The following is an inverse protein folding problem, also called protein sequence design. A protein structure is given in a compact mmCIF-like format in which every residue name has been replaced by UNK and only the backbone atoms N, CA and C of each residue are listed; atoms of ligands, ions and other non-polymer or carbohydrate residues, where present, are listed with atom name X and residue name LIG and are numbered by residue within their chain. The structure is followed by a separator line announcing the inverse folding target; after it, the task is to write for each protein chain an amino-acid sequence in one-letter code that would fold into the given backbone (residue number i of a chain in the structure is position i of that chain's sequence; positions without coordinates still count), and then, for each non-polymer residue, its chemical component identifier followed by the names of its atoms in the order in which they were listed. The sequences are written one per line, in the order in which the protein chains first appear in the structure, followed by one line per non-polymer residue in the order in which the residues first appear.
data_IF_854117915784
#
_entry.id   IF_854117915784
#
_cell.length_a   1.000
_cell.length_b   1.000
_cell.length_c   1.000
_cell.angle_alpha   90.00
_cell.angle_beta   90.00
_cell.angle_gamma   90.00
#
_symmetry.space_group_name_H-M   'P 1'
#
loop_
_entity.id
_entity.type
_entity.pdbx_description
1 polymer ?
#
# COMPACT_ATOMS: atom_id res chain seq x y z
N UNK A 1 -14.21 1.09 9.67
CA UNK A 1 -13.75 -0.08 10.57
C UNK A 1 -12.69 -1.14 9.66
N UNK A 2 -11.59 -1.79 10.03
CA UNK A 2 -10.63 -2.24 9.22
C UNK A 2 -10.90 -3.68 9.83
N UNK A 3 -10.64 -4.51 8.56
CA UNK A 3 -10.48 -5.90 8.39
C UNK A 3 -9.24 -6.37 8.10
N UNK A 4 -8.00 -5.42 8.29
CA UNK A 4 -7.09 -6.25 8.13
C UNK A 4 -5.96 -6.08 9.41
N UNK A 5 -4.57 -7.56 9.56
CA UNK A 5 -3.90 -6.87 10.95
C UNK A 5 -2.78 -5.95 10.96
N UNK A 6 -2.89 -5.33 9.61
CA UNK A 6 -1.85 -4.40 9.34
C UNK A 6 -2.12 -3.05 10.19
N UNK A 7 -3.32 -2.58 10.54
CA UNK A 7 -3.13 -1.75 11.63
C UNK A 7 -3.23 -1.72 13.27
N UNK A 8 -1.89 -1.45 13.25
CA UNK A 8 -1.64 -1.78 14.60
C UNK A 8 -1.43 -0.07 15.47
N UNK A 9 -1.18 -0.34 16.53
CA UNK A 9 -1.03 0.72 17.35
C UNK A 9 0.85 0.86 17.59
N UNK A 10 1.51 1.85 18.19
CA UNK A 10 2.99 1.62 18.04
C UNK A 10 3.23 0.45 19.47
N UNK A 11 2.35 0.09 20.24
CA UNK A 11 2.73 -1.26 21.24
C UNK A 11 3.05 -2.87 19.89
N UNK A 12 2.19 -2.50 18.67
CA UNK A 12 2.22 -3.55 18.08
C UNK A 12 0.68 -4.22 18.35
N UNK A 13 -0.15 -3.82 19.31
CA UNK A 13 -1.36 -4.42 19.03
C UNK A 13 -2.30 -3.77 18.31
N UNK A 14 -3.26 -4.62 17.59
CA UNK A 14 -4.59 -4.33 17.07
C UNK A 14 -5.04 -3.13 16.97
N UNK A 15 -5.38 -2.08 16.44
CA UNK A 15 -6.46 -0.68 16.63
C UNK A 15 -7.14 -1.38 17.11
N UNK A 16 -8.48 -0.18 18.71
CA UNK A 16 -9.40 -0.40 18.56
C UNK A 16 -10.49 -0.31 17.64
N UNK A 17 -11.35 -1.46 17.33
CA UNK A 17 -12.46 -1.72 16.21
C UNK A 17 -11.76 -2.18 15.45
N UNK A 18 -11.08 -3.45 15.07
CA UNK A 18 -10.43 -3.97 14.05
C UNK A 18 -10.73 -5.42 14.20
N UNK A 19 -10.80 -5.96 12.88
CA UNK A 19 -11.85 -7.53 13.48
C UNK A 19 -12.88 -7.35 14.20
N UNK A 20 -13.55 -6.52 14.47
CA UNK A 20 -14.70 -6.39 15.28
C UNK A 20 -15.95 -7.66 14.48
N UNK A 21 -16.64 -8.22 15.56
CA UNK A 21 -17.33 -9.41 14.62
C UNK A 21 -18.83 -8.42 14.39
N UNK A 22 -19.57 -9.44 13.36
CA UNK A 22 -20.34 -8.69 12.73
C UNK A 22 -21.56 -7.92 13.27
N UNK A 23 -21.91 -8.65 14.67
CA UNK A 23 -23.05 -8.60 15.80
C UNK A 23 -22.63 -6.94 16.17
N UNK A 24 -21.24 -6.31 16.54
CA UNK A 24 -21.30 -5.14 16.22
C UNK A 24 -21.47 -3.97 15.36
N UNK A 25 -20.93 -4.69 14.25
CA UNK A 25 -21.15 -3.86 13.22
C UNK A 25 -22.93 -3.76 12.84
N UNK A 26 -23.45 -4.91 12.74
CA UNK A 26 -24.95 -4.83 12.44
C UNK A 26 -25.62 -3.50 13.80
N UNK A 27 -25.05 -4.25 14.56
CA UNK A 27 -25.95 -3.13 15.78
C UNK A 27 -25.54 -1.46 15.40
N UNK A 28 -24.51 -1.56 14.84
CA UNK A 28 -23.94 0.16 14.75
C UNK A 28 -25.18 0.60 12.81
N UNK A 29 -25.40 -0.29 12.30
CA UNK A 29 -25.79 -0.54 11.53
C UNK A 29 -27.22 0.36 11.17
N UNK A 30 -27.98 -0.67 12.41
CA UNK A 30 -29.48 -0.45 12.85
C UNK A 30 -29.62 0.94 13.53
N UNK A 31 -28.61 1.16 14.33
CA UNK A 31 -27.97 2.49 14.86
C UNK A 31 -28.74 3.91 13.45
N UNK A 32 -27.97 3.45 12.45
CA UNK A 32 -27.44 4.26 11.35
C UNK A 32 -28.82 4.44 10.53
N UNK A 33 -29.54 3.01 10.23
CA UNK A 33 -30.88 3.06 9.76
C UNK A 33 -32.07 3.87 10.76
N UNK A 34 -31.49 3.75 11.93
CA UNK A 34 -33.21 4.75 12.69
C UNK A 34 -32.73 6.03 12.41
N UNK A 35 -31.49 6.66 12.01
CA UNK A 35 -31.44 7.85 12.03
C UNK A 35 -31.42 8.42 10.36
N UNK A 36 -31.51 7.08 9.27
CA UNK A 36 -31.99 7.86 8.17
C UNK A 36 -30.76 8.46 7.35
N UNK A 37 -29.59 8.45 7.96
CA UNK A 37 -28.59 8.91 7.19
C UNK A 37 -26.45 8.18 7.69
N UNK A 38 -25.65 8.25 6.77
CA UNK A 38 -24.57 7.90 6.62
C UNK A 38 -24.55 6.57 5.77
N UNK A 39 -23.20 5.98 5.70
CA UNK A 39 -22.74 5.18 4.94
C UNK A 39 -21.75 4.36 6.18
N UNK A 40 -21.31 2.82 5.57
CA UNK A 40 -20.29 2.35 5.64
C UNK A 40 -19.21 2.18 5.31
N UNK A 41 -17.56 2.36 5.64
CA UNK A 41 -16.55 2.50 5.29
C UNK A 41 -16.05 1.52 5.59
N UNK A 42 -15.60 -0.11 5.15
CA UNK A 42 -14.30 -0.54 5.45
C UNK A 42 -13.41 -0.43 4.75
N UNK A 43 -12.15 -1.45 5.41
CA UNK A 43 -10.89 -1.46 4.89
C UNK A 43 -10.76 -2.93 5.11
N UNK A 44 -10.59 -3.67 3.90
CA UNK A 44 -10.95 -5.08 3.99
C UNK A 44 -9.91 -5.49 4.49
N UNK A 45 -9.53 -6.85 4.35
CA UNK A 45 -8.45 -8.18 3.83
C UNK A 45 -8.80 -8.30 2.44
N UNK A 46 -7.74 -7.71 1.74
CA UNK A 46 -8.37 -7.83 0.36
C UNK A 46 -8.41 -9.29 -0.09
N UNK A 47 -7.73 -10.53 0.36
CA UNK A 47 -7.79 -11.54 -0.18
C UNK A 47 -8.94 -12.30 0.65
N UNK A 48 -9.35 -11.75 1.20
CA UNK A 48 -10.93 -12.61 1.76
C UNK A 48 -12.32 -11.45 1.10
N UNK A 49 -12.12 -10.71 0.77
CA UNK A 49 -12.88 -9.69 0.36
C UNK A 49 -14.22 -10.42 -0.23
N UNK A 50 -13.45 -10.78 -1.42
CA UNK A 50 -14.98 -11.95 -2.11
C UNK A 50 -15.83 -12.87 -1.38
N UNK A 51 -15.28 -13.11 -0.44
CA UNK A 51 -15.44 -14.68 0.18
C UNK A 51 -16.61 -13.96 1.52
N UNK A 52 -15.54 -14.17 2.16
CA UNK A 52 -16.15 -14.22 3.78
C UNK A 52 -16.53 -12.58 4.04
N UNK A 53 -15.96 -11.62 3.75
CA UNK A 53 -16.80 -10.38 4.15
C UNK A 53 -17.89 -10.04 3.55
N UNK A 54 -17.63 -10.65 1.86
CA UNK A 54 -18.74 -10.03 1.04
C UNK A 54 -20.19 -10.63 1.48
N UNK A 55 -20.10 -11.39 2.09
CA UNK A 55 -21.46 -12.50 2.59
C UNK A 55 -21.99 -11.28 4.02
N UNK A 56 -21.20 -10.90 4.73
CA UNK A 56 -21.90 -9.93 6.27
C UNK A 56 -22.08 -8.46 5.44
N UNK A 57 -21.48 -7.75 4.37
CA UNK A 57 -21.19 -6.75 4.00
C UNK A 57 -22.49 -6.80 3.31
N UNK A 58 -22.77 -7.67 2.25
CA UNK A 58 -23.78 -7.27 1.18
C UNK A 58 -25.70 -7.81 2.55
N UNK A 59 -25.20 -8.84 3.72
CA UNK A 59 -26.67 -8.17 4.59
C UNK A 59 -26.99 -7.53 5.10
N UNK A 60 -25.45 -6.58 5.44
CA UNK A 60 -25.56 -5.56 6.12
C UNK A 60 -26.41 -3.88 5.32
N UNK A 61 -25.81 -4.12 4.35
CA UNK A 61 -26.48 -3.07 2.87
C UNK A 61 -27.73 -3.52 2.53
N UNK A 62 -28.32 -4.84 2.69
CA UNK A 62 -30.16 -5.34 2.50
C UNK A 62 -30.69 -5.03 3.26
N UNK A 63 -30.18 -5.60 4.38
CA UNK A 63 -31.14 -5.13 6.08
C UNK A 63 -31.52 -4.02 5.96
N UNK A 64 -30.34 -2.74 6.22
CA UNK A 64 -30.56 -1.74 6.61
C UNK A 64 -30.67 -0.47 5.46
N UNK A 65 -30.65 -0.63 4.52
CA UNK A 65 -30.98 0.12 3.40
C UNK A 65 -29.84 1.34 3.66
N UNK A 66 -28.47 0.59 4.02
CA UNK A 66 -27.44 1.79 4.68
C UNK A 66 -26.78 1.55 3.15
N UNK A 67 -25.81 2.49 2.19
CA UNK A 67 -24.82 2.56 1.52
C UNK A 67 -23.46 1.69 2.43
N UNK A 68 -22.13 0.66 1.81
CA UNK A 68 -21.54 0.34 2.07
C UNK A 68 -20.06 0.62 0.92
N UNK A 69 -19.12 1.28 1.45
CA UNK A 69 -17.75 1.19 0.82
C UNK A 69 -16.67 0.54 1.29
N UNK A 70 -16.13 -0.34 0.26
CA UNK A 70 -14.84 -0.66 0.30
C UNK A 70 -13.40 -0.81 -0.63
N UNK A 71 -12.54 -0.27 0.22
CA UNK A 71 -11.22 -0.30 -0.35
C UNK A 71 -11.01 -1.49 -1.60
N UNK A 72 -11.08 -1.10 -2.59
CA UNK A 72 -10.80 -2.06 -4.02
C UNK A 72 -9.44 -1.75 -4.05
N UNK A 73 -7.91 -3.02 -3.78
CA UNK A 73 -7.09 -2.73 -4.69
C UNK A 73 -6.88 -4.32 -5.15
N UNK A 74 -5.43 -4.20 -6.06
CA UNK A 74 -4.83 -5.33 -6.65
C UNK A 74 -3.47 -5.89 -6.02
N UNK A 75 -3.52 -6.57 -5.85
CA UNK A 75 -2.29 -7.47 -4.76
C UNK A 75 -1.70 -8.52 -5.30
N UNK A 76 -0.55 -8.61 -5.41
CA UNK A 76 0.57 -9.32 -6.10
C UNK A 76 0.15 -11.12 -5.71
N UNK A 77 0.00 -11.08 -4.76
CA UNK A 77 -0.53 -12.29 -4.40
C UNK A 77 -1.95 -12.47 -4.78
N UNK A 78 -2.70 -12.01 -5.35
CA UNK A 78 -3.72 -11.99 -5.76
C UNK A 78 -4.40 -11.57 -7.14
N UNK A 79 -3.68 -11.23 -8.07
CA UNK A 79 -3.27 -10.32 -8.80
C UNK A 79 -4.89 -10.04 -9.57
N UNK A 80 -5.84 -10.85 -9.81
CA UNK A 80 -6.85 -10.98 -10.34
C UNK A 80 -8.17 -10.89 -9.55
N UNK A 81 -7.77 -10.95 -8.39
CA UNK A 81 -9.43 -11.07 -7.65
C UNK A 81 -9.97 -10.14 -7.48
N UNK A 82 -9.21 -8.55 -7.46
CA UNK A 82 -10.07 -7.45 -7.92
C UNK A 82 -11.20 -7.31 -8.91
N UNK A 83 -11.68 -8.74 -9.82
CA UNK A 83 -12.41 -8.20 -11.15
C UNK A 83 -13.69 -9.30 -10.12
N UNK A 84 -13.70 -10.51 -9.74
CA UNK A 84 -14.48 -10.66 -8.96
C UNK A 84 -15.16 -9.99 -8.05
N UNK A 85 -14.76 -8.78 -7.28
CA UNK A 85 -15.26 -8.02 -6.69
C UNK A 85 -15.99 -7.08 -7.41
N UNK A 86 -16.26 -6.41 -8.66
CA UNK A 86 -16.43 -6.03 -9.66
C UNK A 86 -17.79 -6.96 -10.24
N UNK A 87 -17.64 -7.81 -10.13
CA UNK A 87 -18.67 -8.88 -10.50
C UNK A 87 -20.08 -8.87 -9.83
N UNK A 88 -19.26 -9.14 -8.22
CA UNK A 88 -19.98 -9.15 -7.26
C UNK A 88 -20.72 -7.73 -6.83
N UNK A 89 -20.24 -6.41 -6.87
CA UNK A 89 -20.47 -5.29 -7.08
C UNK A 89 -22.11 -4.86 -8.14
N UNK A 90 -21.85 -5.83 -9.35
CA UNK A 90 -23.09 -5.45 -10.60
C UNK A 90 -23.68 -6.18 -9.83
N UNK A 91 -23.64 -7.75 -9.67
CA UNK A 91 -24.65 -8.76 -8.92
C UNK A 91 -25.79 -7.59 -8.05
N UNK A 92 -24.83 -7.34 -6.46
CA UNK A 92 -25.44 -6.74 -5.92
C UNK A 92 -26.55 -5.13 -6.32
N UNK A 93 -25.76 -4.69 -7.02
CA UNK A 93 -26.59 -3.34 -7.70
C UNK A 93 -27.78 -3.79 -8.68
N UNK A 94 -27.77 -5.04 -9.06
CA UNK A 94 -28.62 -5.42 -10.12
C UNK A 94 -29.75 -6.14 -9.06
N UNK A 95 -29.89 -6.25 -7.59
CA UNK A 95 -30.89 -6.40 -7.03
C UNK A 95 -31.04 -5.07 -5.66
N UNK A 96 -30.89 -3.60 -6.19
CA UNK A 96 -30.60 -2.84 -5.54
C UNK A 96 -29.87 -2.77 -4.30
N UNK A 97 -29.18 -3.57 -4.41
CA UNK A 97 -28.24 -2.99 -3.02
C UNK A 97 -26.78 -2.52 -3.31
N UNK A 98 -26.93 -1.38 -2.09
CA UNK A 98 -25.88 -0.64 -2.56
C UNK A 98 -24.46 -0.74 -2.13
N UNK A 99 -23.98 -1.13 -2.35
CA UNK A 99 -22.33 -1.39 -2.12
C UNK A 99 -21.36 -0.82 -3.54
N UNK A 100 -20.43 -0.09 -2.91
CA UNK A 100 -19.13 0.69 -3.68
C UNK A 100 -17.85 0.22 -3.84
N UNK A 101 -17.26 0.41 -4.31
CA UNK A 101 -15.86 0.31 -4.14
C UNK A 101 -15.42 1.76 -4.66
N UNK A 102 -14.28 1.51 -3.60
CA UNK A 102 -13.12 3.04 -3.84
C UNK A 102 -11.72 2.53 -4.64
N UNK A 103 -11.55 3.22 -5.61
CA UNK A 103 -10.48 2.87 -5.89
C UNK A 103 -9.26 4.34 -6.30
N UNK A 104 -8.15 4.07 -5.82
CA UNK A 104 -6.70 4.71 -5.95
C UNK A 104 -6.78 5.22 -7.48
N UNK A 105 -6.48 5.91 -7.83
CA UNK A 105 -6.13 7.16 -8.75
C UNK A 105 -4.95 6.47 -9.59
N UNK A 106 -4.37 5.65 -9.14
CA UNK A 106 -3.41 5.09 -9.58
C UNK A 106 -2.19 4.11 -8.38
N UNK A 107 -1.34 3.59 -8.86
CA UNK A 107 -0.99 2.23 -7.44
C UNK A 107 -0.82 2.99 -6.33
N UNK A 108 -0.92 2.72 -5.03
CA UNK A 108 -0.53 3.12 -3.73
C UNK A 108 0.67 2.44 -3.54
N UNK A 109 2.08 3.55 -3.27
CA UNK A 109 2.82 3.35 -3.13
C UNK A 109 3.54 3.71 -1.86
N UNK A 110 4.82 3.16 -1.52
CA UNK A 110 5.44 3.44 -0.61
C UNK A 110 6.91 4.07 -1.44
N UNK A 111 7.40 5.19 -0.59
CA UNK A 111 8.63 6.14 -0.81
C UNK A 111 9.86 5.88 0.36
N UNK A 112 10.96 5.36 0.09
CA UNK A 112 11.76 4.36 1.00
C UNK A 112 12.50 5.81 1.11
N UNK A 113 13.10 5.75 2.55
CA UNK A 113 14.10 7.26 2.49
C UNK A 113 14.79 6.76 4.14
N UNK A 114 15.82 7.07 4.19
CA UNK A 114 16.59 7.42 5.71
C UNK A 114 16.10 8.18 6.88
N UNK A 115 15.82 9.09 6.39
CA UNK A 115 14.83 10.03 7.33
C UNK A 115 13.16 9.76 7.76
N UNK A 116 12.70 8.78 6.39
CA UNK A 116 11.40 8.45 6.26
C UNK A 116 11.12 7.16 8.10
N UNK A 117 9.94 7.02 7.95
CA UNK A 117 9.65 5.60 8.74
C UNK A 117 9.83 4.47 8.52
N UNK A 118 10.01 4.06 7.26
CA UNK A 118 10.14 2.76 6.53
C UNK A 118 11.37 2.66 5.64
N UNK A 119 11.95 1.97 5.61
CA UNK A 119 12.87 1.93 4.30
C UNK A 119 13.81 0.04 4.30
N UNK A 120 14.43 -0.70 3.22
CA UNK A 120 14.54 -1.43 2.88
C UNK A 120 15.87 -1.95 4.33
N UNK A 121 16.61 -1.13 5.16
CA UNK A 121 17.54 -0.98 5.56
C UNK A 121 16.68 -1.56 7.85
N UNK A 122 15.48 -1.13 7.62
CA UNK A 122 15.05 -1.05 8.74
C UNK A 122 15.25 -2.24 10.15
N UNK A 123 15.04 -3.43 9.14
CA UNK A 123 15.15 -5.10 10.29
C UNK A 123 16.79 -5.32 9.95
N UNK A 124 17.17 -4.83 9.50
CA UNK A 124 19.35 -5.05 9.64
C UNK A 124 19.81 -4.89 10.96
N UNK A 125 20.14 -6.06 11.33
CA UNK A 125 21.47 -6.00 12.45
C UNK A 125 22.14 -4.78 12.33
N UNK A 126 22.94 -4.53 11.31
CA UNK A 126 23.99 -3.90 11.32
C UNK A 126 23.41 -2.26 10.99
N UNK A 127 22.20 -2.22 11.06
CA UNK A 127 21.60 -0.78 10.80
C UNK A 127 21.06 -0.55 12.42
N UNK A 128 20.29 -1.19 13.52
CA UNK A 128 20.24 -1.40 14.21
C UNK A 128 21.28 -0.77 15.01
N UNK A 129 22.19 -1.12 15.01
CA UNK A 129 23.19 -0.38 15.76
C UNK A 129 23.29 1.48 15.47
N UNK A 130 23.02 1.57 14.70
CA UNK A 130 23.43 3.01 14.41
C UNK A 130 21.76 3.92 14.20
N UNK A 131 20.46 3.39 14.26
CA UNK A 131 19.28 3.75 13.50
C UNK A 131 18.81 4.67 15.10
N UNK A 132 19.40 5.10 15.93
CA UNK A 132 19.50 5.84 17.06
C UNK A 132 20.44 7.27 16.87
N UNK A 133 21.29 7.27 15.78
CA UNK A 133 22.41 8.55 15.74
C UNK A 133 21.23 9.58 14.72
N UNK A 134 21.98 10.77 15.12
CA UNK A 134 21.20 11.83 13.97
C UNK A 134 21.80 11.23 12.84
N UNK A 135 21.22 11.99 11.66
CA UNK A 135 21.20 11.60 10.39
C UNK A 135 22.97 11.48 9.95
N UNK A 136 23.49 12.95 10.23
CA UNK A 136 24.53 13.13 9.32
C UNK A 136 25.54 11.62 9.77
N UNK A 137 25.51 11.68 11.58
CA UNK A 137 26.87 10.63 12.22
C UNK A 137 26.01 9.04 11.95
N UNK A 138 25.01 8.80 11.28
CA UNK A 138 24.57 7.87 10.71
C UNK A 138 24.60 7.21 9.63
N UNK A 139 24.25 8.56 8.54
CA UNK A 139 25.20 8.67 7.17
C UNK A 139 27.14 8.09 7.28
N UNK A 140 27.35 8.56 8.08
CA UNK A 140 29.07 8.32 8.29
C UNK A 140 29.46 6.82 8.70
N UNK A 141 28.32 6.58 9.91
CA UNK A 141 28.42 5.35 10.23
C UNK A 141 28.13 3.78 9.17
N UNK A 142 27.24 4.04 8.33
CA UNK A 142 26.50 3.33 7.69
C UNK A 142 27.82 3.31 5.71
N UNK A 143 28.48 3.95 5.93
CA UNK A 143 29.59 4.34 5.15
C UNK A 143 30.94 3.52 5.74
N UNK A 144 30.98 2.71 6.61
CA UNK A 144 32.19 2.30 7.52
C UNK A 144 32.43 1.24 6.88
N UNK A 145 33.47 0.56 5.64
CA UNK A 145 33.78 -0.90 5.48
C UNK A 145 33.51 -2.19 5.58
N UNK A 146 33.31 -2.13 7.21
CA UNK A 146 32.80 -3.37 7.67
C UNK A 146 31.13 -3.39 7.94
N UNK A 147 30.63 -2.54 8.52
CA UNK A 147 29.10 -2.00 8.43
C UNK A 147 28.39 -2.51 7.22
N UNK A 148 28.95 -1.69 6.13
CA UNK A 148 28.47 -1.75 4.87
C UNK A 148 28.61 -2.99 4.17
N UNK A 149 29.63 -3.98 4.30
CA UNK A 149 29.93 -5.22 3.90
C UNK A 149 29.05 -5.99 4.54
N UNK A 150 28.36 -5.50 6.14
CA UNK A 150 27.31 -6.64 6.21
C UNK A 150 26.30 -5.87 5.74
N UNK A 151 25.76 -4.86 5.76
CA UNK A 151 24.60 -4.73 5.03
C UNK A 151 24.29 -5.22 3.62
N UNK A 152 25.16 -4.97 3.13
CA UNK A 152 24.86 -6.18 1.46
C UNK A 152 25.00 -7.63 1.30
N UNK A 153 25.56 -8.21 2.20
CA UNK A 153 25.91 -9.71 2.36
C UNK A 153 25.25 -10.50 3.57
N UNK A 154 24.63 -9.79 4.42
CA UNK A 154 23.95 -10.88 5.39
C UNK A 154 22.74 -10.58 5.47
N UNK A 155 21.95 -11.30 5.90
CA UNK A 155 20.42 -11.56 5.76
C UNK A 155 20.03 -11.11 6.66
N UNK A 156 18.87 -9.96 6.86
CA UNK A 156 18.15 -8.97 7.77
C UNK A 156 17.33 -10.01 8.74
N UNK A 157 17.38 -9.80 9.70
CA UNK A 157 16.51 -10.18 11.02
C UNK A 157 14.87 -10.69 10.39
N UNK A 158 14.55 -11.50 11.05
CA UNK A 158 12.93 -11.41 10.25
C UNK A 158 11.83 -10.64 11.20
N UNK A 159 11.60 -9.38 10.32
CA UNK A 159 11.12 -8.83 10.29
C UNK A 159 9.28 -9.18 10.24
N UNK A 160 8.88 -10.16 9.91
CA UNK A 160 7.70 -10.81 9.43
C UNK A 160 7.16 -10.68 8.04
N UNK A 161 5.83 -10.25 7.83
CA UNK A 161 5.22 -10.05 6.85
C UNK A 161 5.63 -9.18 5.85
N UNK A 162 5.64 -7.69 6.99
CA UNK A 162 6.46 -6.79 6.57
C UNK A 162 7.89 -6.39 6.34
N UNK A 163 8.72 -7.14 6.38
CA UNK A 163 10.30 -7.17 5.77
C UNK A 163 9.46 -8.11 4.49
N UNK A 164 9.20 -9.30 4.14
CA UNK A 164 9.10 -10.03 2.89
C UNK A 164 8.10 -9.09 2.06
N UNK A 165 7.29 -8.20 2.15
CA UNK A 165 6.48 -7.27 1.45
C UNK A 165 7.75 -6.62 1.01
N UNK A 166 8.69 -6.11 1.51
CA UNK A 166 9.63 -4.68 1.66
C UNK A 166 10.65 -5.46 0.34
N UNK A 167 11.21 -6.77 1.06
CA UNK A 167 12.76 -7.10 0.76
C UNK A 167 12.53 -7.96 -0.61
N UNK A 168 11.46 -8.89 -0.42
CA UNK A 168 11.07 -10.16 -1.74
C UNK A 168 10.82 -9.39 -2.98
N UNK A 169 10.61 -8.15 -3.01
CA UNK A 169 10.50 -7.21 -3.93
C UNK A 169 11.16 -6.17 -4.82
N UNK A 170 12.17 -7.03 -5.24
CA UNK A 170 13.70 -5.63 -5.64
C UNK A 170 13.31 -5.50 -7.04
N UNK A 171 12.27 -6.38 -7.97
CA UNK A 171 11.63 -6.17 -9.43
C UNK A 171 10.47 -5.08 -9.30
N UNK A 172 10.02 -4.60 -7.90
CA UNK A 172 8.81 -3.92 -7.74
C UNK A 172 9.57 -2.57 -6.72
N UNK A 173 10.83 -2.39 -6.68
CA UNK A 173 11.52 -0.99 -6.48
C UNK A 173 12.26 0.11 -7.68
N UNK A 174 11.93 1.37 -7.69
CA UNK A 174 12.43 1.64 -8.40
C UNK A 174 13.35 3.28 -7.69
N UNK A 175 14.58 3.39 -8.22
CA UNK A 175 15.00 4.55 -7.70
C UNK A 175 14.50 6.05 -8.18
N UNK A 176 13.75 6.84 -7.17
CA UNK A 176 13.45 7.81 -7.72
C UNK A 176 15.01 8.84 -8.15
N UNK A 177 15.20 9.31 -9.75
CA UNK A 177 15.49 10.43 -10.17
C UNK A 177 15.32 11.77 -10.17
N UNK A 178 15.31 13.01 -9.85
CA UNK A 178 14.64 14.08 -9.73
C UNK A 178 13.79 14.00 -8.84
N UNK A 179 12.97 16.09 -9.49
CA UNK A 179 11.59 15.92 -8.60
C UNK A 179 10.82 15.46 -9.31
N UNK A 180 10.55 14.62 -10.40
CA UNK A 180 9.29 14.01 -10.91
C UNK A 180 9.29 12.28 -10.44
N UNK A 181 8.31 12.16 -10.20
CA UNK A 181 8.10 10.63 -9.83
C UNK A 181 7.82 10.30 -10.90
N UNK A 182 8.44 8.75 -11.77
CA UNK A 182 7.11 8.07 -12.44
C UNK A 182 6.80 7.04 -11.78
N UNK A 183 5.37 7.49 -12.20
CA UNK A 183 4.50 6.28 -11.45
C UNK A 183 4.37 5.07 -12.36
N UNK A 184 4.49 4.96 -13.29
CA UNK A 184 4.77 3.60 -14.30
C UNK A 184 6.05 3.17 -14.63
N UNK A 185 6.81 3.23 -13.96
CA UNK A 185 8.18 3.02 -14.31
C UNK A 185 8.23 1.16 -14.71
N UNK A 186 9.05 0.99 -15.97
CA UNK A 186 9.58 -0.56 -16.50
C UNK A 186 10.25 -1.10 -15.82
N UNK A 187 9.69 -2.28 -15.20
CA UNK A 187 10.20 -3.43 -14.79
C UNK A 187 12.10 -3.11 -14.88
N UNK A 188 12.54 -2.90 -16.48
CA UNK A 188 14.07 -3.18 -16.56
C UNK A 188 14.85 -2.55 -15.94
N UNK A 189 14.13 -0.87 -15.20
CA UNK A 189 14.64 0.04 -14.46
C UNK A 189 14.48 -0.19 -12.75
N UNK A 190 13.50 -1.17 -12.53
CA UNK A 190 14.08 -1.69 -11.01
C UNK A 190 14.90 -1.86 -10.36
N UNK A 191 15.66 -2.26 -9.22
CA UNK A 191 16.80 -2.24 -8.31
C UNK A 191 17.20 -3.45 -8.96
N UNK A 192 16.18 -4.64 -9.10
CA UNK A 192 16.62 -5.79 -9.92
C UNK A 192 17.23 -5.93 -11.48
N UNK A 193 16.33 -5.02 -12.18
CA UNK A 193 16.68 -4.90 -13.31
C UNK A 193 18.36 -3.98 -13.25
N UNK A 194 18.48 -3.03 -12.56
CA UNK A 194 19.39 -2.38 -12.53
C UNK A 194 20.61 -3.48 -12.06
N UNK A 195 20.27 -4.06 -10.43
CA UNK A 195 21.53 -5.10 -10.39
C UNK A 195 22.30 -5.94 -11.55
N UNK A 196 21.25 -6.70 -12.72
CA UNK A 196 21.01 -7.66 -13.31
C UNK A 196 22.21 -6.77 -14.46
N UNK A 197 21.92 -5.85 -14.95
CA UNK A 197 22.75 -5.17 -16.18
C UNK A 197 24.47 -4.40 -15.52
N UNK A 198 24.32 -4.17 -14.33
CA UNK A 198 25.43 -3.68 -13.73
C UNK A 198 26.33 -4.43 -13.16
N UNK A 199 25.75 -6.02 -12.37
CA UNK A 199 26.70 -6.79 -11.74
C UNK A 199 26.90 -6.31 -10.40
N UNK A 200 26.39 -5.13 -9.90
CA UNK A 200 26.16 -4.80 -8.84
C UNK A 200 25.28 -5.63 -7.86
N UNK A 201 25.45 -5.61 -6.54
CA UNK A 201 24.17 -6.05 -5.49
C UNK A 201 23.20 -5.23 -5.85
N UNK A 202 21.86 -6.03 -5.20
CA UNK A 202 20.60 -4.96 -5.11
C UNK A 202 21.02 -4.08 -4.18
N UNK A 203 21.23 -5.07 -2.55
CA UNK A 203 21.45 -3.80 -1.66
C UNK A 203 22.23 -2.95 -1.31
N UNK A 204 23.37 -2.80 -2.39
CA UNK A 204 24.62 -2.29 -2.69
C UNK A 204 24.06 -1.11 -3.42
N UNK A 205 23.12 -1.26 -4.30
CA UNK A 205 22.01 -0.04 -4.84
C UNK A 205 21.24 0.97 -4.26
N UNK A 206 20.53 0.14 -3.22
CA UNK A 206 19.67 0.51 -2.67
C UNK A 206 20.66 1.04 -1.49
N UNK A 207 21.51 0.57 -0.64
CA UNK A 207 22.51 1.51 0.39
C UNK A 207 23.08 2.81 -0.10
N UNK A 208 23.76 2.51 -1.33
CA UNK A 208 24.07 3.89 -2.08
C UNK A 208 22.89 4.85 -2.33
N UNK A 209 22.02 4.77 -2.65
CA UNK A 209 21.39 5.82 -2.91
C UNK A 209 20.61 6.14 -1.81
N UNK A 210 20.46 5.39 -1.06
CA UNK A 210 19.34 5.79 0.32
C UNK A 210 20.52 6.53 1.26
N UNK A 211 22.31 6.22 1.00
CA UNK A 211 22.84 7.57 1.85
C UNK A 211 23.50 8.91 0.67
N UNK A 212 22.58 8.44 -0.45
CA UNK A 212 22.74 10.29 -0.98
C UNK A 212 21.67 11.20 -0.65
N UNK A 213 21.98 12.15 -1.56
CA UNK A 213 21.24 13.56 -0.58
C UNK A 213 21.12 13.59 0.23
N UNK A 214 21.99 13.72 1.82
CA UNK A 214 21.38 13.68 2.78
C UNK A 214 20.82 13.18 3.51
N UNK A 215 20.68 11.46 3.10
CA UNK A 215 19.66 10.52 3.36
C UNK A 215 18.21 11.00 3.01
N UNK A 216 17.96 11.90 1.75
CA UNK A 216 16.65 12.27 1.59
C UNK A 216 16.39 11.51 0.35
N UNK A 217 17.12 11.10 -0.12
CA UNK A 217 17.11 9.83 -1.44
C UNK A 217 16.00 8.72 -1.66
N UNK A 218 15.04 8.91 -2.39
CA UNK A 218 14.14 7.96 -2.05
C UNK A 218 14.38 7.05 -3.38
N UNK A 219 13.71 5.44 -2.51
CA UNK A 219 12.65 4.93 -3.62
C UNK A 219 11.63 4.69 -3.62
N UNK A 220 10.86 4.22 -5.20
CA UNK A 220 10.10 4.20 -4.83
C UNK A 220 9.51 2.46 -4.94
N UNK A 221 8.32 1.99 -3.92
CA UNK A 221 7.84 0.66 -4.43
C UNK A 221 6.11 1.25 -4.47
N UNK A 222 5.79 0.71 -5.39
CA UNK A 222 4.61 0.39 -6.31
C UNK A 222 3.80 -0.54 -4.87
N UNK A 223 2.97 -0.72 -4.02
CA UNK A 223 2.49 -1.92 -2.91
C UNK A 223 1.57 -2.44 -3.63
N UNK A 224 0.50 -1.98 -3.85
CA UNK A 224 -1.03 -1.72 -4.29
C UNK A 224 -1.56 -1.53 -5.90
N UNK A 225 -2.02 -2.10 -6.54
CA UNK A 225 -2.55 -1.95 -8.18
C UNK A 225 -1.29 -1.59 -8.88
N UNK A 226 -0.25 -2.41 -8.35
CA UNK A 226 0.66 -2.59 -10.24
C UNK A 226 1.01 -3.82 -10.39
N UNK A 227 0.32 -4.50 -9.77
CA UNK A 227 1.07 -6.35 -10.21
C UNK A 227 1.02 -6.42 -11.24
N UNK A 228 0.54 -5.81 -12.62
CA UNK A 228 0.98 -6.05 -13.82
C UNK A 228 1.98 -5.75 -14.84
N UNK A 229 1.95 -4.02 -13.67
CA UNK A 229 3.67 -3.46 -14.51
C UNK A 229 3.29 -2.46 -14.88
N UNK A 230 1.60 -2.33 -14.77
CA UNK A 230 1.41 -0.94 -15.13
C UNK A 230 -0.32 -0.55 -14.77
N UNK A 231 -0.56 0.89 -15.19
CA UNK A 231 -2.12 1.31 -14.03
C UNK A 231 -3.36 0.86 -15.35
N UNK A 232 -3.35 -0.69 -16.05
CA UNK A 232 -3.95 -0.98 -16.36
C UNK A 232 -5.71 -1.59 -15.27
N UNK A 233 -4.83 -2.16 -14.11
CA UNK A 233 -6.27 -2.26 -12.98
C UNK A 233 -7.27 -0.90 -12.34
N UNK A 234 -6.41 0.21 -12.57
CA UNK A 234 -7.00 1.51 -12.26
C UNK A 234 -7.73 2.02 -13.34
N UNK A 235 -7.47 1.71 -14.31
CA UNK A 235 -7.92 2.09 -15.39
C UNK A 235 -9.49 1.61 -15.44
N UNK A 236 -9.26 -0.08 -15.79
CA UNK A 236 -10.40 -0.81 -15.66
C UNK A 236 -11.25 -0.59 -14.46
N UNK A 237 -11.16 -0.44 -13.46
CA UNK A 237 -12.01 -0.28 -12.07
C UNK A 237 -12.41 1.13 -11.96
N UNK A 238 -12.27 2.19 -12.50
CA UNK A 238 -12.62 3.30 -12.51
C UNK A 238 -13.65 3.30 -13.92
N UNK A 239 -13.60 2.94 -14.99
CA UNK A 239 -14.41 2.48 -15.99
C UNK A 239 -16.03 1.98 -15.38
N UNK A 240 -15.44 0.64 -14.26
CA UNK A 240 -16.70 0.07 -13.81
C UNK A 240 -18.20 1.19 -13.01
N UNK A 241 -19.83 1.12 -13.24
CA UNK A 241 -20.27 1.87 -12.87
C UNK A 241 -20.30 2.24 -10.99
N UNK A 242 -19.98 1.09 -10.52
CA UNK A 242 -20.49 0.64 -9.29
C UNK A 242 -18.81 0.79 -8.40
N UNK A 243 -17.79 1.64 -8.96
CA UNK A 243 -16.65 2.00 -8.36
C UNK A 243 -16.43 3.67 -8.24
N UNK A 244 -15.96 3.97 -7.39
CA UNK A 244 -15.64 5.65 -6.91
C UNK A 244 -14.38 6.10 -6.79
N UNK A 245 -13.31 6.68 -7.31
CA UNK A 245 -12.45 6.78 -6.54
C UNK A 245 -12.23 7.41 -5.47
N UNK A 246 -11.45 6.82 -4.78
CA UNK A 246 -10.90 7.39 -3.72
C UNK A 246 -9.88 6.63 -3.29
N UNK A 247 -9.45 7.05 -1.44
CA UNK A 247 -8.33 6.85 -0.63
C UNK A 247 -6.67 7.59 -1.60
N UNK A 248 -6.42 8.59 -1.29
CA UNK A 248 -4.89 9.04 -1.21
C UNK A 248 -4.07 9.03 -0.01
N UNK A 249 -5.24 8.08 0.58
CA UNK A 249 -4.19 7.83 2.26
C UNK A 249 -3.45 9.33 2.65
N UNK A 250 -3.50 10.28 2.43
CA UNK A 250 -2.90 11.64 2.55
C UNK A 250 -2.50 11.72 4.39
N UNK A 251 -1.70 11.51 4.58
CA UNK A 251 -1.63 12.61 6.04
C UNK A 251 -1.66 11.46 7.28
N UNK A 252 -1.96 10.15 6.70
CA UNK A 252 -2.30 8.73 7.77
C UNK A 252 -0.78 8.47 7.68
N UNK A 253 -0.28 8.04 6.86
CA UNK A 253 1.48 7.64 6.75
C UNK A 253 1.99 8.68 6.21
N UNK A 254 1.85 9.11 6.68
CA UNK A 254 3.03 10.36 5.73
C UNK A 254 4.70 10.50 5.93
N UNK A 255 5.35 9.82 6.99
CA UNK A 255 6.79 8.78 7.12
C UNK A 255 6.85 7.89 5.87
N UNK A 256 6.12 7.32 5.27
CA UNK A 256 6.04 6.16 4.39
C UNK A 256 4.96 6.03 3.15
N UNK A 257 3.88 6.48 3.04
CA UNK A 257 2.83 6.29 2.06
C UNK A 257 3.09 8.15 1.84
N UNK A 258 3.00 8.58 0.02
CA UNK A 258 3.10 9.58 0.02
C UNK A 258 1.78 10.02 -0.99
N UNK A 259 0.53 9.75 -1.12
CA UNK A 259 -0.07 9.98 -1.87
C UNK A 259 -1.07 10.70 -2.05
N UNK A 260 -0.65 11.93 -1.28
CA UNK A 260 -1.53 13.36 -1.16
C UNK A 260 -1.65 13.79 -2.97
N UNK A 261 -0.53 13.62 -3.44
CA UNK A 261 -0.81 14.17 -4.99
C UNK A 261 -1.83 13.45 -5.96
N UNK A 262 -1.93 12.12 -5.23
CA UNK A 262 -3.71 11.54 -6.10
C UNK A 262 -4.49 12.21 -7.15
N UNK A 263 -5.27 13.00 -6.19
CA UNK A 263 -6.29 13.60 -7.17
C UNK A 263 -6.13 14.80 -8.36
N UNK A 264 -4.40 14.93 -8.06
CA UNK A 264 -3.89 15.83 -8.79
C UNK A 264 -3.59 14.74 -9.89
N UNK A 265 -2.87 13.81 -10.07
CA UNK A 265 -2.68 12.75 -10.65
C UNK A 265 -4.01 12.25 -11.21
N UNK A 266 -5.16 12.02 -11.48
CA UNK A 266 -6.49 11.77 -11.49
C UNK A 266 -6.91 12.91 -12.81
N UNK A 267 -6.21 14.15 -12.28
CA UNK A 267 -6.73 15.08 -13.30
C UNK A 267 -5.99 15.25 -14.38
N UNK A 268 -4.21 15.37 -14.25
CA UNK A 268 -3.20 15.08 -15.21
C UNK A 268 -2.93 14.11 -15.98
N UNK A 269 -3.40 13.07 -15.41
CA UNK A 269 -3.29 11.81 -16.31
C UNK A 269 -4.56 11.18 -16.66
N UNK A 270 -5.56 11.08 -16.56
CA UNK A 270 -6.46 10.39 -17.00
C UNK A 270 -7.50 11.15 -17.53
N UNK A 271 -7.69 12.57 -17.34
CA UNK A 271 -8.52 13.54 -18.33
C UNK A 271 -7.93 14.37 -19.39
N UNK A 272 -6.12 14.25 -19.05
CA UNK A 272 -5.60 15.07 -20.33
C UNK A 272 -4.72 13.97 -21.28
N UNK A 273 -5.33 12.79 -21.52
CA UNK A 273 -4.84 11.58 -22.29
C UNK A 273 -6.19 11.49 -23.55
#
# INVERSE_FOLDING_TARGET
TSRTPLHKSKSGELVPGTMVDATELFAIAEAMAKVGHGNFQFSPEHVRLPHEEWVWMRELAQRYGRPVSVNLSQTDQSPELWRSVLELLTEAHSEGIKIYSQVAGRSIGIMYCLQGSVHPLLFHPAYAEVQHLPIGERLTALKEPDRRHRLINDIPDDGGIFQKIVFDKLDGMWIVNGPNIDYEPHREDSIAGLASRSGIPPMQLILDHLCSDDGNAMIYAPFFNYSYGDLSMAYEAHLHPHTRMGLSDAGAHCGAICDGGMPTFMLTHWTRA
#
